data_IF_157597870399
#
_entry.id   IF_157597870399
#
_cell.length_a   1.000
_cell.length_b   1.000
_cell.length_c   1.000
_cell.angle_alpha   90.00
_cell.angle_beta   90.00
_cell.angle_gamma   90.00
#
_symmetry.space_group_name_H-M   'P 1'
#
loop_
_entity.id
_entity.type
_entity.pdbx_description
1 polymer ?
#
# COMPACT_ATOMS: atom_id res chain seq x y z
N UNK A 1 -73.54 23.34 -30.14
CA UNK A 1 -72.83 22.26 -29.29
C UNK A 1 -71.56 22.91 -29.77
N UNK A 2 -71.07 23.18 -28.20
CA UNK A 2 -69.34 23.29 -27.95
C UNK A 2 -69.02 22.02 -27.92
N UNK A 3 -67.79 22.02 -28.69
CA UNK A 3 -66.97 20.54 -28.02
C UNK A 3 -65.95 21.51 -27.56
N UNK A 4 -65.63 21.19 -26.27
CA UNK A 4 -64.43 22.03 -25.61
C UNK A 4 -63.09 20.67 -25.60
N UNK A 5 -62.26 20.51 -26.17
CA UNK A 5 -61.49 19.52 -26.11
C UNK A 5 -60.25 20.16 -25.16
N UNK A 6 -59.96 19.06 -24.07
CA UNK A 6 -59.33 19.37 -23.54
C UNK A 6 -57.77 18.77 -23.63
N UNK A 7 -57.09 19.82 -24.01
CA UNK A 7 -55.01 19.18 -24.16
C UNK A 7 -54.41 18.98 -22.73
N UNK A 8 -54.39 17.78 -22.09
CA UNK A 8 -53.48 17.18 -21.23
C UNK A 8 -52.25 17.72 -21.36
N UNK A 9 -51.13 18.77 -20.96
CA UNK A 9 -50.19 18.75 -21.05
C UNK A 9 -48.90 17.88 -19.92
N UNK A 10 -48.40 16.64 -20.54
CA UNK A 10 -48.05 15.84 -19.71
C UNK A 10 -46.22 16.02 -19.40
N UNK A 11 -46.54 17.25 -18.25
CA UNK A 11 -44.81 17.42 -18.11
C UNK A 11 -44.17 15.67 -17.60
N UNK A 12 -43.47 15.84 -18.58
CA UNK A 12 -42.26 14.47 -18.29
C UNK A 12 -40.96 15.39 -17.56
N UNK A 13 -40.99 15.01 -16.09
CA UNK A 13 -39.64 15.09 -15.08
C UNK A 13 -38.68 14.31 -15.73
N UNK A 14 -37.48 14.65 -16.15
CA UNK A 14 -36.71 14.13 -16.55
C UNK A 14 -35.59 14.38 -14.83
N UNK A 15 -35.42 13.59 -14.33
CA UNK A 15 -34.78 13.11 -13.33
C UNK A 15 -33.31 13.01 -13.96
N UNK A 16 -32.40 13.65 -13.55
CA UNK A 16 -30.84 13.47 -13.80
C UNK A 16 -30.01 13.08 -12.77
N UNK A 17 -30.30 11.63 -12.66
CA UNK A 17 -29.49 10.63 -11.86
C UNK A 17 -28.08 11.14 -12.08
N UNK A 18 -27.47 11.97 -10.95
CA UNK A 18 -26.54 12.17 -11.29
C UNK A 18 -25.55 11.10 -10.47
N UNK A 19 -24.96 10.34 -11.36
CA UNK A 19 -24.05 8.77 -10.79
C UNK A 19 -22.92 9.25 -10.37
N UNK A 20 -22.43 9.78 -9.11
CA UNK A 20 -21.33 10.16 -8.87
C UNK A 20 -20.40 9.33 -9.20
N UNK A 21 -19.84 8.59 -9.68
CA UNK A 21 -18.91 7.96 -9.74
C UNK A 21 -17.84 7.97 -8.88
N UNK A 22 -17.91 7.24 -7.73
CA UNK A 22 -16.79 6.77 -7.30
C UNK A 22 -15.36 6.52 -7.62
N UNK A 23 -14.57 7.51 -8.05
CA UNK A 23 -13.45 6.90 -8.99
C UNK A 23 -12.87 6.19 -8.04
N UNK A 24 -12.55 4.72 -8.12
CA UNK A 24 -11.26 3.81 -7.16
C UNK A 24 -9.69 4.21 -7.84
N UNK A 25 -9.69 4.94 -7.04
CA UNK A 25 -8.16 5.73 -6.94
C UNK A 25 -7.30 4.33 -7.34
N UNK A 26 -6.56 3.44 -8.64
CA UNK A 26 -5.91 2.42 -8.73
C UNK A 26 -4.86 2.79 -7.75
N UNK A 27 -4.49 1.63 -6.88
CA UNK A 27 -3.01 1.35 -6.03
C UNK A 27 -2.20 1.46 -6.93
N UNK A 28 -0.49 1.85 -6.65
CA UNK A 28 0.33 1.53 -7.29
C UNK A 28 1.01 1.00 -6.74
N UNK A 29 0.79 -0.88 -7.58
CA UNK A 29 1.11 -2.30 -6.84
C UNK A 29 2.54 -2.20 -7.45
N UNK A 30 3.65 -2.45 -6.12
CA UNK A 30 4.86 -2.79 -6.41
C UNK A 30 5.17 -4.28 -5.57
N UNK A 31 6.15 -4.51 -6.46
CA UNK A 31 6.93 -5.71 -5.88
C UNK A 31 8.28 -5.46 -5.78
N UNK A 32 8.26 -6.06 -4.14
CA UNK A 32 9.85 -6.29 -3.46
C UNK A 32 9.95 -8.15 -3.40
N UNK A 33 11.46 -8.15 -3.44
CA UNK A 33 11.86 -9.40 -3.53
C UNK A 33 12.63 -9.31 -2.31
N UNK A 34 13.05 -10.05 -1.69
CA UNK A 34 13.56 -10.47 0.01
C UNK A 34 14.71 -11.79 -0.48
N UNK A 35 15.80 -11.67 -0.56
CA UNK A 35 17.09 -12.50 -0.72
C UNK A 35 17.44 -12.75 0.81
N UNK A 36 18.71 -13.67 0.80
CA UNK A 36 19.34 -14.34 1.94
C UNK A 36 19.97 -12.90 2.33
N UNK A 37 20.54 -11.70 2.17
CA UNK A 37 20.44 -10.66 3.06
C UNK A 37 20.51 -9.45 2.06
N UNK A 38 19.46 -9.53 0.82
CA UNK A 38 19.00 -8.39 0.35
C UNK A 38 17.96 -8.18 -0.57
N UNK A 39 17.62 -7.24 -0.67
CA UNK A 39 16.09 -6.71 -1.50
C UNK A 39 16.73 -6.56 -2.93
N UNK A 40 16.00 -7.27 -3.70
CA UNK A 40 15.95 -7.16 -5.82
C UNK A 40 16.14 -5.64 -5.90
N UNK A 41 15.63 -4.86 -5.56
CA UNK A 41 14.88 -3.36 -6.08
C UNK A 41 15.39 -2.73 -4.54
N UNK A 42 16.57 -1.76 -4.44
CA UNK A 42 17.27 -0.93 -3.50
C UNK A 42 16.22 0.61 -3.91
N UNK A 43 15.53 0.80 -4.86
CA UNK A 43 14.81 1.99 -5.21
C UNK A 43 13.76 2.40 -5.20
N UNK A 44 12.64 2.16 -4.46
CA UNK A 44 11.05 2.44 -5.33
C UNK A 44 10.17 3.42 -4.97
N UNK A 45 9.66 3.91 -6.19
CA UNK A 45 9.41 5.18 -6.65
C UNK A 45 7.79 4.96 -6.64
N UNK A 46 7.04 6.01 -5.84
CA UNK A 46 5.59 6.47 -5.66
C UNK A 46 5.24 7.58 -5.42
N UNK A 47 3.71 8.15 -6.01
CA UNK A 47 3.73 9.39 -6.18
C UNK A 47 3.05 9.80 -4.78
N UNK A 48 3.05 11.00 -3.70
CA UNK A 48 2.88 11.52 -2.46
C UNK A 48 0.77 11.44 -2.96
N UNK A 49 0.02 11.32 -1.23
CA UNK A 49 -1.37 10.61 -1.84
C UNK A 49 -2.18 9.53 -2.58
N UNK A 50 -0.84 8.87 -3.27
CA UNK A 50 -1.28 7.77 -3.97
C UNK A 50 -1.18 6.42 -2.70
N UNK A 51 -2.32 5.74 -3.44
CA UNK A 51 -2.36 4.75 -2.66
C UNK A 51 -1.32 3.61 -3.00
N UNK A 52 -0.82 2.99 -1.92
CA UNK A 52 0.65 1.85 -2.42
C UNK A 52 -0.30 0.24 -2.39
N UNK A 53 0.37 0.14 -2.97
CA UNK A 53 0.47 -1.77 -2.19
C UNK A 53 1.49 -2.80 -2.51
N UNK A 54 2.37 -2.92 -1.95
CA UNK A 54 3.55 -3.28 -1.80
C UNK A 54 3.93 -4.74 -1.14
N UNK A 55 3.63 -5.84 -2.47
CA UNK A 55 3.65 -6.93 -2.11
C UNK A 55 5.10 -7.43 -2.00
N UNK A 56 5.68 -7.55 -0.26
CA UNK A 56 6.64 -8.49 -0.34
C UNK A 56 6.91 -9.90 -0.22
N UNK A 57 7.72 -10.36 -0.98
CA UNK A 57 7.93 -11.84 -1.30
C UNK A 57 9.74 -12.36 -0.66
N UNK A 58 9.55 -13.04 -0.20
CA UNK A 58 10.44 -14.16 0.72
C UNK A 58 11.13 -15.00 -0.09
N UNK A 59 12.23 -15.05 -0.98
CA UNK A 59 13.09 -16.02 -1.78
C UNK A 59 14.06 -16.20 -1.06
N UNK A 60 14.40 -16.05 0.41
CA UNK A 60 15.69 -16.72 1.23
C UNK A 60 15.41 -17.55 1.88
N UNK A 61 16.17 -18.20 2.71
CA UNK A 61 16.31 -19.24 3.97
C UNK A 61 16.04 -18.38 5.24
N UNK A 62 15.50 -17.16 5.61
CA UNK A 62 15.61 -16.72 6.41
C UNK A 62 14.04 -15.80 6.60
N UNK A 63 13.90 -15.30 7.71
CA UNK A 63 12.86 -14.49 7.41
C UNK A 63 12.93 -13.16 7.06
N UNK A 64 12.44 -12.23 6.46
CA UNK A 64 12.85 -10.86 6.20
C UNK A 64 11.32 -9.68 6.25
N UNK A 65 11.58 -8.70 6.59
CA UNK A 65 11.03 -7.91 6.40
C UNK A 65 10.81 -6.29 5.84
N UNK A 66 10.03 -5.59 5.13
CA UNK A 66 10.04 -3.98 4.94
C UNK A 66 9.38 -3.50 5.76
N UNK A 67 10.49 -2.39 6.35
CA UNK A 67 10.35 -1.50 7.61
C UNK A 67 10.68 0.06 6.92
N UNK A 68 9.55 0.93 6.91
CA UNK A 68 10.07 2.29 7.14
C UNK A 68 10.08 2.79 8.31
N UNK A 69 11.12 3.65 9.19
CA UNK A 69 10.93 4.14 10.48
C UNK A 69 10.00 5.38 10.61
N UNK A 70 10.45 6.37 9.71
CA UNK A 70 9.58 7.61 10.01
C UNK A 70 8.99 8.03 8.38
N UNK A 71 7.54 8.30 8.41
CA UNK A 71 7.05 8.59 7.03
C UNK A 71 5.56 9.16 7.17
N UNK A 72 5.10 10.22 6.81
CA UNK A 72 4.06 10.46 7.30
C UNK A 72 2.83 9.62 5.85
N UNK A 73 2.11 9.05 6.90
CA UNK A 73 1.22 7.87 5.87
C UNK A 73 -0.06 7.84 6.51
N UNK A 74 -1.11 7.74 5.79
CA UNK A 74 -2.85 7.00 6.42
C UNK A 74 -2.84 6.14 5.50
N UNK A 75 -3.70 4.88 6.12
CA UNK A 75 -4.47 3.99 5.50
C UNK A 75 -3.80 2.37 5.35
N UNK A 76 -3.26 2.54 7.05
CA UNK A 76 -1.97 1.93 6.53
C UNK A 76 -2.18 0.37 7.01
N UNK A 77 -2.11 -0.93 5.79
CA UNK A 77 -2.91 -2.00 6.09
C UNK A 77 -2.22 -2.92 5.92
N UNK A 78 -1.39 -4.06 7.38
CA UNK A 78 -0.75 -5.25 6.96
C UNK A 78 -1.28 -6.31 6.70
N UNK A 79 -1.29 -7.09 6.07
CA UNK A 79 -1.89 -8.85 5.84
C UNK A 79 -0.59 -9.21 5.65
N UNK A 80 -0.27 -10.21 6.55
CA UNK A 80 0.90 -10.99 6.10
C UNK A 80 0.42 -12.75 5.61
N UNK A 81 1.12 -13.36 5.08
CA UNK A 81 0.50 -15.28 5.35
C UNK A 81 1.09 -15.85 6.42
N UNK A 82 0.07 -16.26 7.20
CA UNK A 82 -0.46 -16.72 8.66
C UNK A 82 0.97 -17.77 8.34
N UNK A 83 1.92 -16.50 9.03
CA UNK A 83 2.88 -17.50 10.22
C UNK A 83 2.96 -16.86 11.40
N UNK A 84 2.91 -18.13 12.46
CA UNK A 84 3.16 -18.14 13.70
C UNK A 84 3.58 -17.13 14.49
N UNK A 85 2.58 -16.36 15.25
CA UNK A 85 3.23 -15.56 16.42
C UNK A 85 5.08 -15.56 16.46
N UNK A 86 5.58 -14.38 15.28
CA UNK A 86 6.92 -14.12 15.18
C UNK A 86 7.36 -12.98 16.42
N UNK A 87 8.19 -13.33 17.17
CA UNK A 87 9.03 -12.90 18.30
C UNK A 87 9.00 -11.27 17.57
N UNK A 88 8.32 -10.50 17.81
CA UNK A 88 8.39 -8.52 17.52
C UNK A 88 9.03 -8.26 18.30
N UNK A 89 10.28 -7.91 17.64
CA UNK A 89 11.62 -6.88 18.50
C UNK A 89 10.89 -6.03 19.12
N UNK A 90 11.10 -5.82 20.44
CA UNK A 90 10.11 -3.98 20.96
C UNK A 90 10.33 -2.64 19.80
N UNK A 91 11.22 -2.46 18.95
CA UNK A 91 11.23 -1.90 18.50
C UNK A 91 10.17 -1.37 17.05
N UNK A 92 9.47 -2.72 17.15
CA UNK A 92 8.58 -2.54 15.69
C UNK A 92 7.43 -1.51 15.96
N UNK A 93 7.13 -1.39 17.22
CA UNK A 93 6.41 -0.30 17.81
C UNK A 93 6.46 0.90 17.00
N UNK A 94 7.77 1.38 16.69
CA UNK A 94 8.28 2.79 16.55
C UNK A 94 8.43 2.63 14.76
N UNK A 95 7.92 1.83 14.17
CA UNK A 95 8.21 1.74 12.64
C UNK A 95 6.73 2.67 12.36
N UNK A 96 6.50 3.16 11.15
CA UNK A 96 5.64 3.48 10.61
C UNK A 96 4.81 2.95 9.73
N UNK A 97 6.00 2.28 9.29
CA UNK A 97 5.60 0.52 8.14
C UNK A 97 6.38 -0.46 8.60
N UNK A 98 5.43 -1.29 8.62
CA UNK A 98 6.08 -2.57 8.57
C UNK A 98 5.67 -3.62 8.32
N UNK A 99 6.20 -4.85 7.77
CA UNK A 99 5.48 -5.97 6.82
C UNK A 99 6.04 -7.08 7.13
N UNK A 100 6.06 -8.40 7.42
CA UNK A 100 7.03 -9.43 7.23
C UNK A 100 6.68 -10.65 6.77
N UNK A 101 7.63 -11.22 6.08
CA UNK A 101 7.43 -12.56 5.03
C UNK A 101 8.07 -13.46 5.82
N UNK A 102 7.25 -15.05 5.82
CA UNK A 102 8.12 -16.03 6.06
C UNK A 102 8.96 -16.39 5.41
N UNK A 103 10.22 -17.19 5.45
CA UNK A 103 11.24 -17.91 4.42
C UNK A 103 10.62 -19.07 3.31
N UNK A 104 11.06 -19.03 2.55
CA UNK A 104 10.75 -20.21 1.67
C UNK A 104 9.62 -19.88 0.57
N UNK A 105 9.27 -18.73 0.27
CA UNK A 105 8.51 -18.34 -0.62
C UNK A 105 7.41 -17.84 -0.28
N UNK A 106 7.32 -17.08 1.16
CA UNK A 106 6.19 -16.44 1.78
C UNK A 106 6.11 -14.97 1.77
N UNK A 107 4.35 -14.42 1.49
CA UNK A 107 4.50 -13.17 1.19
C UNK A 107 3.69 -12.67 1.98
N UNK A 108 3.64 -11.03 1.66
CA UNK A 108 2.88 -10.37 2.67
C UNK A 108 2.89 -8.86 1.90
N UNK A 109 1.45 -8.20 2.24
CA UNK A 109 1.16 -7.29 1.33
C UNK A 109 1.32 -6.30 2.51
N UNK A 110 1.41 -4.88 2.29
CA UNK A 110 1.58 -3.74 2.48
C UNK A 110 0.80 -3.22 2.24
N UNK A 111 -0.30 -1.82 2.75
CA UNK A 111 -0.87 -0.96 1.71
C UNK A 111 -0.78 0.19 2.50
N UNK A 112 -0.52 1.53 1.87
CA UNK A 112 -0.42 2.44 2.64
C UNK A 112 -0.44 3.47 1.78
N UNK A 113 -0.88 4.67 2.28
CA UNK A 113 -0.53 6.35 0.96
C UNK A 113 0.03 7.37 2.03
N UNK A 114 1.27 7.47 0.90
CA UNK A 114 1.95 8.99 1.76
C UNK A 114 1.59 10.45 1.70
N UNK A 115 1.95 10.73 2.11
CA UNK A 115 1.12 12.10 2.66
C UNK A 115 2.38 13.48 2.42
N UNK A 116 3.91 13.21 2.63
CA UNK A 116 4.67 14.18 2.01
C UNK A 116 6.27 13.88 1.27
N UNK A 117 6.06 14.13 0.39
CA UNK A 117 7.22 14.03 -0.96
C UNK A 117 8.48 13.96 0.31
N UNK A 118 9.48 13.25 -0.61
CA UNK A 118 10.74 12.46 0.23
C UNK A 118 10.98 11.24 -0.54
N UNK A 119 12.48 11.52 0.07
CA UNK A 119 13.34 10.31 0.38
C UNK A 119 13.18 9.27 1.85
N UNK A 120 13.14 7.76 2.25
CA UNK A 120 12.92 7.61 2.87
C UNK A 120 13.67 6.52 2.96
N UNK A 121 14.65 5.94 4.21
CA UNK A 121 14.69 4.23 4.11
C UNK A 121 14.22 3.25 4.46
N UNK A 122 14.43 2.76 3.85
CA UNK A 122 13.26 0.92 4.00
C UNK A 122 14.24 0.01 4.42
N UNK A 123 14.49 -0.86 5.17
CA UNK A 123 15.28 -1.74 5.54
C UNK A 123 14.33 -3.13 6.26
N UNK A 124 15.29 -4.14 6.40
CA UNK A 124 15.13 -4.89 7.34
C UNK A 124 15.15 -5.46 8.65
N UNK A 125 14.41 -5.60 9.54
CA UNK A 125 14.98 -5.57 10.99
C UNK A 125 15.27 -6.80 11.47
N UNK A 126 15.63 -7.83 11.02
CA UNK A 126 16.54 -8.60 11.38
C UNK A 126 17.60 -8.47 12.05
N UNK A 127 18.13 -9.22 12.81
CA UNK A 127 19.11 -8.63 13.42
C UNK A 127 20.90 -8.85 12.43
N UNK A 128 21.46 -7.60 12.37
CA UNK A 128 22.33 -7.40 11.26
C UNK A 128 22.24 -7.02 10.17
N UNK A 129 21.11 -7.52 9.32
CA UNK A 129 20.77 -7.19 7.98
C UNK A 129 20.99 -6.07 7.62
N UNK A 130 20.40 -5.34 8.35
CA UNK A 130 20.13 -4.13 8.05
C UNK A 130 22.16 -3.29 7.57
N UNK A 131 22.70 -3.90 8.88
CA UNK A 131 23.89 -3.69 8.88
C UNK A 131 25.05 -4.58 7.93
N UNK A 132 24.51 -5.71 7.36
CA UNK A 132 24.76 -6.21 6.26
C UNK A 132 24.57 -5.61 4.83
N UNK A 133 23.44 -4.47 4.77
CA UNK A 133 23.05 -3.72 3.97
C UNK A 133 21.80 -4.12 2.85
N UNK A 134 20.95 -4.91 3.85
CA UNK A 134 19.67 -5.08 3.53
C UNK A 134 18.61 -3.52 3.77
N UNK A 135 19.07 -3.02 3.00
CA UNK A 135 18.25 -1.45 3.07
C UNK A 135 18.06 -0.84 1.72
N UNK A 136 17.00 -0.02 1.61
CA UNK A 136 17.04 0.90 0.45
C UNK A 136 16.37 1.61 0.64
N UNK A 137 15.80 2.78 -1.03
CA UNK A 137 15.19 4.24 -0.73
C UNK A 137 13.81 4.18 -1.32
N UNK A 138 12.48 4.36 -0.88
CA UNK A 138 11.22 4.87 -1.06
C UNK A 138 11.63 6.14 -1.16
N UNK A 139 11.60 6.93 -2.49
CA UNK A 139 10.74 7.77 -3.48
C UNK A 139 9.60 8.23 -3.21
N UNK A 140 9.25 9.14 -2.50
CA UNK A 140 7.82 9.75 -2.97
C UNK A 140 8.03 10.92 -3.67
N UNK A 141 7.53 11.17 -4.65
CA UNK A 141 7.63 12.07 -5.37
C UNK A 141 5.81 12.98 -5.24
N UNK A 142 6.23 14.33 -6.16
CA UNK A 142 5.00 15.15 -5.96
C UNK A 142 3.97 15.20 -6.83
#
# INVERSE_FOLDING_TARGET
MKRMVLILTLVTLLATACSGGQQEETATDLSLVATDIAFDNERLEVGVNQPVRLTLENAGALEHDFSVREIAVHDVHAAESEADDHAMTEDVHELALHVAAPPGGGRAVLEFTPTEPGEYEFFCTVAGHKEAGMVGTLVVGP
#
